data_IF_477173037637
#
_entry.id   IF_477173037637
#
_cell.length_a   1.000
_cell.length_b   1.000
_cell.length_c   1.000
_cell.angle_alpha   90.00
_cell.angle_beta   90.00
_cell.angle_gamma   90.00
#
_symmetry.space_group_name_H-M   'P 1'
#
loop_
_entity.id
_entity.type
_entity.pdbx_description
1 polymer ?
#
# COMPACT_ATOMS: atom_id res chain seq x y z
N UNK A 1 -15.43 -10.28 -12.83
CA UNK A 1 -14.43 -9.17 -12.65
C UNK A 1 -12.86 -9.42 -12.60
N UNK A 2 -12.68 -10.31 -11.87
CA UNK A 2 -11.22 -10.94 -12.50
C UNK A 2 -10.20 -11.46 -13.43
N UNK A 3 -11.37 -12.32 -14.32
CA UNK A 3 -11.11 -12.69 -15.99
C UNK A 3 -11.07 -11.29 -16.52
N UNK A 4 -11.76 -9.90 -15.68
CA UNK A 4 -12.07 -8.86 -17.04
C UNK A 4 -10.36 -8.23 -16.80
N UNK A 5 -9.96 -8.59 -15.52
CA UNK A 5 -8.86 -7.40 -14.78
C UNK A 5 -7.36 -8.08 -15.70
N UNK A 6 -7.54 -9.49 -15.69
CA UNK A 6 -6.52 -10.83 -16.22
C UNK A 6 -6.35 -10.42 -18.11
N UNK A 7 -7.94 -10.46 -18.57
CA UNK A 7 -7.42 -9.75 -19.64
C UNK A 7 -7.23 -8.08 -19.67
N UNK A 8 -7.42 -7.38 -18.97
CA UNK A 8 -7.06 -6.41 -19.62
C UNK A 8 -5.09 -6.36 -19.10
N UNK A 9 -4.69 -6.92 -18.81
CA UNK A 9 -3.43 -6.96 -17.88
C UNK A 9 -2.59 -7.31 -19.21
N UNK A 10 -3.19 -8.62 -19.80
CA UNK A 10 -3.08 -9.12 -21.23
C UNK A 10 -2.97 -8.14 -22.68
N UNK A 11 -4.05 -7.08 -22.49
CA UNK A 11 -3.86 -5.70 -23.36
C UNK A 11 -2.67 -4.69 -23.17
N UNK A 12 -2.39 -4.73 -22.11
CA UNK A 12 -1.51 -3.70 -21.37
C UNK A 12 -0.31 -4.44 -22.35
N UNK A 13 -0.22 -5.59 -21.50
CA UNK A 13 1.14 -6.42 -22.53
C UNK A 13 1.78 -6.36 -23.45
N UNK A 14 -0.21 -6.19 -24.20
CA UNK A 14 0.54 -6.12 -25.81
C UNK A 14 0.21 -4.70 -26.07
N UNK A 15 0.00 -3.66 -26.05
CA UNK A 15 -0.02 -2.30 -26.44
C UNK A 15 1.05 -1.72 -26.02
N UNK A 16 1.86 -1.61 -24.76
CA UNK A 16 2.86 -1.27 -23.96
C UNK A 16 3.99 -1.72 -24.75
N UNK A 17 3.58 -2.85 -25.16
CA UNK A 17 4.65 -3.86 -25.58
C UNK A 17 6.08 -4.20 -24.72
N UNK A 18 5.22 -4.75 -22.58
CA UNK A 18 6.04 -4.85 -21.98
C UNK A 18 5.96 -6.37 -21.31
N UNK A 19 6.14 -6.94 -20.37
CA UNK A 19 6.05 -8.10 -19.61
C UNK A 19 5.38 -7.69 -18.07
N UNK A 20 4.26 -8.22 -17.72
CA UNK A 20 3.50 -7.85 -16.14
C UNK A 20 3.92 -8.97 -15.38
N UNK A 21 5.16 -9.20 -14.32
CA UNK A 21 5.10 -9.98 -13.44
C UNK A 21 4.45 -10.07 -12.54
N UNK A 22 3.71 -9.05 -11.60
CA UNK A 22 2.82 -8.44 -10.77
C UNK A 22 1.93 -8.05 -10.86
N UNK A 23 0.86 -8.68 -11.01
CA UNK A 23 -0.76 -7.74 -10.89
C UNK A 23 -1.43 -8.30 -9.78
N UNK A 24 -1.47 -7.42 -8.79
CA UNK A 24 -2.32 -7.27 -7.22
C UNK A 24 -3.36 -6.12 -7.43
N UNK A 25 -4.45 -6.84 -6.34
CA UNK A 25 -5.50 -5.54 -5.98
C UNK A 25 -4.85 -4.76 -4.76
N UNK A 26 -5.55 -3.53 -4.38
CA UNK A 26 -4.38 -2.82 -3.52
C UNK A 26 -5.88 -1.58 -3.04
N UNK A 27 -5.53 -1.07 -1.97
CA UNK A 27 -6.59 -0.31 -1.49
C UNK A 27 -7.66 -1.00 -0.95
N UNK A 28 -8.86 -0.07 -0.42
CA UNK A 28 -10.01 -0.90 0.03
C UNK A 28 -10.46 -2.31 0.19
N UNK A 29 -10.18 -2.90 -0.88
CA UNK A 29 -10.43 -4.56 -1.22
C UNK A 29 -9.53 -5.08 -0.92
N UNK A 30 -8.11 -4.98 -0.95
CA UNK A 30 -7.00 -5.63 -0.45
C UNK A 30 -6.74 -5.39 1.19
N UNK A 31 -7.19 -4.26 1.92
CA UNK A 31 -7.13 -4.61 3.08
C UNK A 31 -8.65 -4.81 3.94
N UNK A 32 -9.45 -5.05 2.87
CA UNK A 32 -10.53 -6.26 3.51
C UNK A 32 -11.88 -4.86 4.10
N UNK A 33 -11.93 -3.97 3.80
CA UNK A 33 -13.38 -3.04 4.36
C UNK A 33 -13.82 -2.54 3.24
N UNK A 34 -13.57 -3.24 1.92
CA UNK A 34 -14.48 -2.87 0.90
C UNK A 34 -15.85 -2.67 0.82
N UNK A 35 -16.19 -1.60 0.02
CA UNK A 35 -18.12 -1.58 0.15
C UNK A 35 -18.45 -1.76 -1.17
N UNK A 36 -19.68 -2.19 -1.54
CA UNK A 36 -20.36 -2.51 -2.92
C UNK A 36 -20.04 -1.61 -3.89
N UNK A 37 -19.35 -0.48 -3.62
CA UNK A 37 -19.50 0.74 -4.57
C UNK A 37 -17.66 0.98 -4.67
N UNK A 38 -17.26 0.02 -4.24
CA UNK A 38 -15.63 0.34 -3.97
C UNK A 38 -15.00 0.27 -5.40
N UNK A 39 -13.82 0.70 -6.13
CA UNK A 39 -13.24 0.68 -6.95
C UNK A 39 -12.51 -0.15 -6.98
N UNK A 40 -11.86 -1.19 -8.04
CA UNK A 40 -10.40 -1.92 -8.25
C UNK A 40 -9.48 -1.55 -8.11
N UNK A 41 -9.04 -1.05 -7.13
CA UNK A 41 -7.35 0.27 -7.54
C UNK A 41 -6.47 -1.48 -8.01
N UNK A 42 -6.32 -1.90 -8.99
CA UNK A 42 -5.34 -2.86 -9.61
C UNK A 42 -3.92 -2.00 -9.60
N UNK A 43 -2.98 -2.71 -9.31
CA UNK A 43 -1.63 -2.17 -9.19
C UNK A 43 -0.61 -3.32 -9.77
N UNK A 44 -0.26 -2.83 -10.65
CA UNK A 44 1.05 -3.96 -11.32
C UNK A 44 2.52 -3.74 -11.39
N UNK A 45 3.56 -4.20 -11.35
CA UNK A 45 4.93 -4.42 -11.96
C UNK A 45 4.69 -5.03 -12.97
N UNK A 46 5.96 -4.08 -14.30
CA UNK A 46 6.21 -4.63 -15.51
C UNK A 46 7.53 -4.23 -15.70
N UNK A 47 8.04 -5.02 -16.78
CA UNK A 47 9.69 -4.95 -17.27
C UNK A 47 9.32 -4.59 -18.63
N UNK A 48 10.26 -3.59 -18.85
CA UNK A 48 10.46 -2.93 -20.45
C UNK A 48 11.41 -4.16 -21.25
N UNK A 49 11.45 -3.89 -22.24
CA UNK A 49 12.82 -4.47 -23.37
C UNK A 49 13.80 -3.61 -22.37
N UNK A 50 15.25 -4.74 -22.58
CA UNK A 50 16.34 -3.83 -22.21
C UNK A 50 16.52 -2.64 -23.05
N UNK A 51 16.91 -2.50 -24.25
CA UNK A 51 16.35 -1.66 -25.52
C UNK A 51 16.30 -0.54 -24.58
N UNK A 52 14.86 -0.57 -23.91
CA UNK A 52 14.01 0.56 -23.95
C UNK A 52 14.67 1.10 -22.51
N UNK A 53 15.26 0.56 -21.76
CA UNK A 53 16.46 1.17 -20.81
C UNK A 53 17.69 1.59 -21.27
N UNK A 54 17.63 1.60 -22.21
CA UNK A 54 19.41 2.27 -22.66
C UNK A 54 19.00 3.04 -24.00
N UNK A 55 17.84 3.79 -23.96
CA UNK A 55 17.55 4.95 -24.79
C UNK A 55 18.12 6.24 -24.07
N UNK A 56 18.43 6.96 -25.26
CA UNK A 56 18.99 8.73 -24.58
C UNK A 56 17.72 9.35 -24.04
N UNK A 57 15.96 8.86 -24.47
CA UNK A 57 14.99 9.48 -24.05
C UNK A 57 14.28 8.48 -23.75
N UNK A 58 14.52 8.05 -22.03
CA UNK A 58 13.53 6.36 -21.89
C UNK A 58 11.97 6.79 -21.55
N UNK A 59 11.54 6.01 -22.23
CA UNK A 59 9.98 5.80 -21.59
C UNK A 59 9.81 6.18 -20.55
N UNK A 60 8.52 6.61 -20.06
CA UNK A 60 7.56 7.04 -18.78
C UNK A 60 8.26 5.49 -18.06
N UNK A 61 8.38 5.74 -16.84
CA UNK A 61 8.72 4.75 -15.72
C UNK A 61 7.08 4.16 -14.99
N UNK A 62 5.79 5.07 -15.43
CA UNK A 62 4.79 4.62 -14.68
C UNK A 62 3.54 4.50 -16.22
N UNK A 63 2.78 3.61 -16.20
CA UNK A 63 1.52 3.19 -17.18
C UNK A 63 0.60 3.17 -16.21
N UNK A 64 -0.61 4.01 -16.35
CA UNK A 64 -2.36 4.75 -16.20
C UNK A 64 -2.84 3.81 -16.98
N UNK A 65 -3.74 2.88 -16.84
CA UNK A 65 -4.55 2.23 -17.64
C UNK A 65 -5.79 2.26 -17.02
N UNK A 66 -7.34 2.13 -17.82
CA UNK A 66 -8.57 2.69 -17.37
C UNK A 66 -8.75 3.19 -16.05
N UNK A 67 -8.59 4.81 -15.98
CA UNK A 67 -9.24 5.44 -14.80
C UNK A 67 -10.34 5.98 -15.35
N UNK A 68 -11.45 5.05 -14.32
CA UNK A 68 -12.59 4.88 -14.70
C UNK A 68 -13.07 5.02 -12.85
N UNK A 69 -14.52 4.95 -12.77
CA UNK A 69 -14.84 4.79 -11.49
C UNK A 69 -15.14 3.70 -11.18
N UNK A 70 -15.10 2.58 -11.89
CA UNK A 70 -15.10 0.93 -11.47
C UNK A 70 -13.49 0.81 -11.05
N UNK A 71 -12.45 1.01 -12.77
CA UNK A 71 -11.26 0.53 -12.55
C UNK A 71 -10.28 1.85 -12.06
N UNK A 72 -8.95 1.58 -11.33
CA UNK A 72 -8.03 2.21 -11.57
C UNK A 72 -6.30 1.24 -11.34
N UNK A 73 -6.36 1.15 -13.09
CA UNK A 73 -4.96 0.21 -12.86
C UNK A 73 -3.53 1.24 -13.18
N UNK A 74 -2.87 0.92 -12.24
CA UNK A 74 -1.61 1.60 -12.21
C UNK A 74 -0.88 1.13 -12.29
N UNK A 75 0.40 0.60 -12.73
CA UNK A 75 1.76 0.17 -13.00
C UNK A 75 2.94 0.94 -13.04
N UNK A 76 3.95 -0.02 -12.56
CA UNK A 76 5.43 0.76 -12.11
C UNK A 76 6.38 -0.07 -12.92
N UNK A 77 7.20 0.52 -13.57
CA UNK A 77 8.16 -0.23 -14.02
C UNK A 77 9.44 -0.77 -12.83
N UNK A 78 9.77 -1.84 -13.31
CA UNK A 78 11.19 -2.76 -12.32
C UNK A 78 12.02 -2.05 -11.56
N UNK A 79 12.53 -0.91 -12.88
CA UNK A 79 13.46 0.20 -12.38
C UNK A 79 13.04 0.83 -11.23
N UNK A 80 11.67 1.65 -11.26
CA UNK A 80 11.52 2.29 -10.40
C UNK A 80 10.96 1.34 -8.71
N UNK A 81 10.18 0.46 -9.45
CA UNK A 81 10.00 -0.63 -8.18
C UNK A 81 11.35 -0.50 -7.50
N UNK A 82 12.54 -0.94 -7.85
CA UNK A 82 13.59 -1.17 -7.25
C UNK A 82 14.26 0.07 -6.96
N UNK A 83 14.09 1.47 -7.24
CA UNK A 83 14.61 2.44 -6.83
C UNK A 83 13.51 2.60 -5.63
N UNK A 84 11.98 2.41 -5.39
CA UNK A 84 11.18 2.78 -4.37
C UNK A 84 11.58 1.93 -2.87
N UNK A 85 12.26 0.45 -3.53
CA UNK A 85 12.66 -0.52 -2.30
C UNK A 85 13.79 -0.57 -1.92
N UNK A 86 14.70 0.34 -2.53
CA UNK A 86 16.02 1.10 -1.70
C UNK A 86 15.75 1.87 -1.03
N UNK A 87 14.64 2.84 -0.99
CA UNK A 87 14.40 4.01 0.01
C UNK A 87 13.21 3.49 0.78
N UNK A 88 12.88 2.03 1.15
CA UNK A 88 12.16 1.51 1.93
C UNK A 88 10.16 1.61 1.75
N UNK A 89 10.28 2.32 0.65
CA UNK A 89 8.60 2.75 0.29
C UNK A 89 7.60 1.41 0.43
N UNK A 90 6.90 1.81 1.67
CA UNK A 90 5.41 0.95 1.86
C UNK A 90 4.63 0.33 0.83
N UNK A 91 4.70 1.22 -0.53
CA UNK A 91 3.56 0.57 -1.29
C UNK A 91 4.13 -0.31 -1.93
N UNK A 92 5.35 -0.84 -2.31
CA UNK A 92 6.00 -1.53 -3.04
C UNK A 92 5.55 -3.20 -1.69
N UNK A 93 5.98 -2.85 -0.95
CA UNK A 93 5.41 -4.27 0.16
C UNK A 93 4.32 -4.76 0.29
N UNK A 94 3.65 -3.33 0.21
CA UNK A 94 2.30 -3.60 0.23
C UNK A 94 1.61 -4.17 -1.01
N UNK A 95 2.19 -4.38 -2.54
CA UNK A 95 1.78 -4.94 -3.32
C UNK A 95 2.41 -6.08 -3.41
N UNK A 96 3.46 -6.99 -2.87
CA UNK A 96 4.67 -7.53 -2.92
C UNK A 96 3.27 -8.81 -1.94
N UNK A 97 2.81 -8.36 -0.99
CA UNK A 97 1.82 -8.46 -0.10
C UNK A 97 0.65 -9.03 0.13
N UNK A 98 -0.04 -8.29 -1.34
CA UNK A 98 -1.71 -8.13 -1.13
C UNK A 98 -1.78 -9.72 -1.49
N UNK A 99 -2.95 -9.88 -0.72
CA UNK A 99 -3.56 -10.97 -0.91
C UNK A 99 -4.46 -11.39 -1.72
N UNK A 100 -4.66 -10.49 -2.61
CA UNK A 100 -5.45 -10.61 -3.93
C UNK A 100 -4.56 -10.13 -5.33
N UNK A 101 -4.13 -12.12 -6.12
CA UNK A 101 -3.86 -11.53 -6.99
C UNK A 101 -4.25 -11.91 -8.24
N UNK A 102 -3.78 -10.99 -9.15
CA UNK A 102 -4.21 -11.07 -10.69
C UNK A 102 -3.12 -11.61 -11.14
N UNK A 103 -2.21 -11.48 -11.47
CA UNK A 103 -1.06 -12.32 -12.16
C UNK A 103 0.32 -12.32 -11.02
N UNK A 104 1.01 -13.17 -10.89
CA UNK A 104 2.01 -13.65 -10.57
C UNK A 104 2.96 -14.36 -11.38
N UNK A 105 4.51 -13.76 -11.79
CA UNK A 105 5.51 -14.67 -12.04
C UNK A 105 6.37 -15.12 -11.42
N UNK A 106 7.39 -15.89 -11.72
CA UNK A 106 8.34 -16.53 -10.94
C UNK A 106 10.00 -15.37 -10.51
N UNK A 107 9.78 -14.11 -11.34
CA UNK A 107 10.59 -13.09 -11.29
C UNK A 107 10.27 -12.36 -10.37
N UNK A 108 8.34 -12.06 -9.82
CA UNK A 108 8.00 -11.40 -8.77
C UNK A 108 7.86 -11.93 -7.79
N UNK A 109 8.24 -13.48 -7.53
CA UNK A 109 8.72 -14.28 -6.11
C UNK A 109 10.14 -13.97 -5.89
N UNK A 110 10.98 -13.97 -6.94
CA UNK A 110 12.12 -13.53 -6.49
C UNK A 110 11.92 -12.36 -5.93
N UNK A 111 11.63 -11.30 -6.53
CA UNK A 111 11.37 -9.65 -6.30
C UNK A 111 10.88 -10.16 -4.75
N UNK A 112 10.24 -10.36 -4.65
CA UNK A 112 9.43 -10.79 -3.11
C UNK A 112 10.48 -11.23 -1.76
N UNK A 113 11.20 -12.07 -2.74
CA UNK A 113 12.47 -12.76 -1.76
C UNK A 113 13.32 -11.36 -1.47
N UNK A 114 13.63 -11.09 -2.22
CA UNK A 114 15.03 -10.08 -2.15
C UNK A 114 14.74 -8.38 -1.24
N UNK A 115 13.27 -8.26 -1.62
CA UNK A 115 12.31 -7.05 -0.77
C UNK A 115 12.56 -7.28 0.66
N UNK A 116 12.23 -8.62 1.18
CA UNK A 116 12.86 -8.76 2.80
C UNK A 116 14.17 -8.59 3.02
N UNK A 117 15.14 -8.21 2.46
CA UNK A 117 16.29 -7.66 2.85
C UNK A 117 16.24 -5.95 2.74
N UNK A 118 14.89 -5.51 2.40
CA UNK A 118 15.43 -3.78 1.86
C UNK A 118 14.28 -2.97 2.88
N UNK A 119 13.52 -4.17 3.99
CA UNK A 119 12.78 -3.50 5.02
C UNK A 119 13.95 -2.31 5.94
N UNK A 120 13.48 -1.12 6.15
CA UNK A 120 14.04 -0.09 6.94
C UNK A 120 12.54 -0.07 8.04
N UNK A 121 13.16 -0.19 9.05
CA UNK A 121 11.55 0.20 9.57
C UNK A 121 11.45 1.75 10.10
N UNK A 122 12.55 2.13 10.05
CA UNK A 122 12.56 4.03 10.94
C UNK A 122 12.36 4.92 9.30
N UNK A 123 12.47 4.37 8.27
CA UNK A 123 11.70 4.73 6.59
C UNK A 123 10.19 4.48 6.81
N UNK A 124 10.30 3.61 7.27
CA UNK A 124 8.62 3.08 7.16
C UNK A 124 7.74 3.43 7.85
N UNK A 125 7.94 3.49 9.14
CA UNK A 125 7.00 4.14 10.22
C UNK A 125 7.07 6.11 9.59
N UNK A 126 8.45 6.27 9.47
CA UNK A 126 8.28 7.93 8.89
C UNK A 126 6.90 7.70 7.99
N UNK A 127 6.95 7.09 6.90
CA UNK A 127 6.05 6.99 5.93
C UNK A 127 4.49 7.18 6.00
N UNK A 128 4.48 5.38 6.65
CA UNK A 128 3.02 5.91 7.59
C UNK A 128 2.38 6.83 8.25
N UNK A 129 3.70 7.09 9.50
CA UNK A 129 3.63 8.05 10.19
C UNK A 129 2.83 9.56 9.62
N UNK A 130 3.63 9.87 8.38
CA UNK A 130 3.60 11.13 7.64
C UNK A 130 2.06 11.01 6.54
N UNK A 131 1.56 9.87 6.00
CA UNK A 131 0.86 9.63 5.55
C UNK A 131 -0.46 9.63 6.69
N UNK A 132 -0.66 9.16 7.83
CA UNK A 132 -1.38 9.50 9.24
C UNK A 132 -1.86 10.78 9.19
N UNK A 133 -0.79 11.37 9.72
CA UNK A 133 -0.59 13.13 9.97
C UNK A 133 -1.35 13.69 9.30
N UNK A 134 -1.27 13.33 7.78
CA UNK A 134 -1.71 13.85 6.72
C UNK A 134 -3.24 13.74 6.38
N UNK A 135 -3.82 12.56 6.42
CA UNK A 135 -5.30 12.12 6.07
C UNK A 135 -5.77 13.01 7.51
N UNK A 136 -5.54 13.11 8.72
CA UNK A 136 -5.97 13.44 10.00
C UNK A 136 -5.84 14.57 10.19
N UNK A 137 -4.75 15.55 9.29
CA UNK A 137 -5.36 16.89 9.65
C UNK A 137 -6.71 17.48 8.45
N UNK A 138 -6.17 16.43 7.26
CA UNK A 138 -7.32 17.01 6.29
C UNK A 138 -9.03 16.43 6.62
N UNK A 139 -9.23 15.57 7.16
CA UNK A 139 -10.24 14.94 7.30
C UNK A 139 -10.86 14.72 8.32
N UNK A 140 -9.87 14.75 9.42
CA UNK A 140 -10.72 13.95 10.92
C UNK A 140 -11.00 15.17 11.51
N UNK A 141 -10.50 16.26 11.43
CA UNK A 141 -11.48 17.61 12.26
C UNK A 141 -12.40 18.18 11.87
N UNK A 142 -13.25 17.45 10.84
CA UNK A 142 -14.03 18.07 10.91
C UNK A 142 -15.62 17.31 11.68
N UNK A 143 -16.65 17.99 12.11
CA UNK A 143 -17.56 17.47 12.79
C UNK A 143 -18.31 16.53 12.05
N UNK A 144 -18.42 16.40 11.05
CA UNK A 144 -18.84 15.15 10.34
C UNK A 144 -17.47 14.46 9.23
N UNK A 145 -17.39 13.27 9.47
CA UNK A 145 -16.12 12.47 8.85
C UNK A 145 -16.62 11.25 8.21
N UNK A 146 -16.36 11.13 6.94
CA UNK A 146 -16.47 9.83 5.78
C UNK A 146 -15.90 8.97 6.41
N UNK A 147 -16.34 7.85 6.89
CA UNK A 147 -15.70 6.70 7.52
C UNK A 147 -14.44 5.64 7.17
N UNK A 148 -14.66 6.05 5.37
CA UNK A 148 -13.36 5.57 4.89
C UNK A 148 -11.79 6.25 5.73
N UNK A 149 -12.26 7.63 5.40
CA UNK A 149 -11.45 8.06 5.76
C UNK A 149 -10.36 7.81 7.85
N UNK A 150 -11.20 7.10 8.48
CA UNK A 150 -10.89 6.82 9.64
C UNK A 150 -9.74 5.64 9.40
N UNK A 151 -10.10 4.71 8.30
CA UNK A 151 -9.35 3.81 8.11
C UNK A 151 -8.37 4.20 7.22
N UNK A 152 -8.05 5.36 6.72
CA UNK A 152 -6.80 5.91 6.03
C UNK A 152 -5.92 6.63 6.88
N UNK A 153 -6.34 7.10 8.66
CA UNK A 153 -5.61 7.28 8.99
C UNK A 153 -5.13 5.84 10.67
N UNK A 154 -6.09 5.11 10.63
CA UNK A 154 -6.21 4.35 11.94
C UNK A 154 -4.50 3.23 10.98
N UNK A 155 -5.14 2.51 9.78
CA UNK A 155 -4.38 1.82 9.22
C UNK A 155 -2.98 2.05 9.26
N UNK A 156 -2.21 3.04 8.72
CA UNK A 156 -0.87 3.66 8.73
C UNK A 156 -0.35 3.81 10.09
N UNK A 157 -0.99 3.96 11.12
CA UNK A 157 -0.81 3.93 12.53
C UNK A 157 -0.40 2.82 12.74
N UNK A 158 -1.25 1.96 12.77
CA UNK A 158 -1.27 0.34 13.22
C UNK A 158 -0.08 -0.44 12.40
N UNK A 159 -0.18 -0.33 11.51
CA UNK A 159 1.31 -0.70 10.71
C UNK A 159 2.13 0.07 11.27
N UNK A 160 2.64 0.99 11.41
CA UNK A 160 3.58 1.77 11.83
C UNK A 160 4.06 1.19 13.83
N UNK A 161 3.14 0.71 14.37
CA UNK A 161 2.70 0.39 15.52
C UNK A 161 3.63 -1.49 15.55
N UNK A 162 2.93 -1.80 14.23
CA UNK A 162 3.26 -3.03 14.29
C UNK A 162 4.80 -3.56 13.66
N UNK A 163 5.38 -2.59 13.24
CA UNK A 163 6.79 -2.21 13.02
C UNK A 163 7.60 -1.75 14.20
N UNK A 164 7.08 -1.08 14.52
CA UNK A 164 7.57 -0.95 16.05
C UNK A 164 7.79 -2.16 16.85
N UNK A 165 6.59 -3.34 17.36
CA UNK A 165 6.54 -3.70 18.71
C UNK A 165 7.06 -5.38 17.31
N UNK A 166 6.67 -5.77 16.34
CA UNK A 166 7.67 -6.98 15.67
C UNK A 166 8.31 -6.71 14.97
N UNK A 167 8.98 -5.33 14.23
CA UNK A 167 10.25 -5.41 14.01
C UNK A 167 9.91 -6.65 12.13
N UNK A 168 8.91 -6.68 11.50
CA UNK A 168 8.06 -7.25 10.68
C UNK A 168 7.84 -6.33 9.90
N UNK A 169 7.29 -7.05 8.40
CA UNK A 169 6.40 -5.94 7.71
C UNK A 169 4.81 -6.53 8.21
N UNK A 170 4.10 -5.05 8.34
CA UNK A 170 2.38 -5.48 8.42
C UNK A 170 1.77 -5.77 7.78
N UNK A 171 0.82 -6.87 7.66
CA UNK A 171 0.09 -7.53 7.17
C UNK A 171 -0.67 -6.62 6.35
N UNK A 172 -1.46 -6.91 5.28
CA UNK A 172 -2.34 -6.20 4.12
C UNK A 172 -3.85 -5.78 5.07
N UNK A 173 -4.40 -7.21 5.31
CA UNK A 173 -5.73 -6.93 6.41
C UNK A 173 -5.50 -5.96 7.09
N UNK A 174 -6.48 -5.14 7.30
CA UNK A 174 -6.72 -4.08 8.25
C UNK A 174 -7.13 -4.45 9.83
N UNK A 175 -8.18 -5.85 9.37
CA UNK A 175 -8.65 -6.52 10.72
C UNK A 175 -7.24 -7.09 11.59
N UNK A 176 -6.74 -7.62 10.33
CA UNK A 176 -5.05 -8.06 11.29
C UNK A 176 -4.31 -7.36 12.09
N UNK A 177 -4.17 -6.16 11.51
CA UNK A 177 -3.72 -4.96 11.91
C UNK A 177 -4.56 -4.42 13.63
N UNK A 178 -6.30 -3.97 13.48
CA UNK A 178 -6.59 -4.44 14.20
C UNK A 178 -6.99 -4.93 15.72
N UNK A 179 -6.84 -6.01 15.53
CA UNK A 179 -6.69 -7.35 16.72
C UNK A 179 -5.54 -7.17 17.36
N UNK A 180 -4.60 -6.92 16.97
CA UNK A 180 -2.86 -6.76 17.34
C UNK A 180 -2.38 -5.61 17.80
N UNK A 181 -2.85 -4.66 17.42
CA UNK A 181 -2.84 -3.29 17.77
C UNK A 181 -3.44 -1.92 18.25
N UNK A 182 -4.65 -2.51 17.96
CA UNK A 182 -5.61 -1.37 18.50
C UNK A 182 -5.86 -1.70 20.25
N UNK A 183 -6.23 -0.59 21.11
CA UNK A 183 -6.69 -0.79 22.40
C UNK A 183 -8.07 -1.79 22.50
N UNK A 184 -8.06 -2.83 23.14
CA UNK A 184 -9.47 -3.85 23.45
C UNK A 184 -11.06 -2.29 23.49
N UNK A 185 -10.60 -1.23 24.16
CA UNK A 185 -11.95 -0.27 24.26
C UNK A 185 -11.88 0.08 23.23
N UNK A 186 -11.58 0.43 22.16
CA UNK A 186 -11.47 0.86 20.92
C UNK A 186 -12.14 -0.25 19.45
N UNK A 187 -11.81 -1.18 19.81
CA UNK A 187 -11.78 -2.57 19.31
C UNK A 187 -13.27 -2.77 18.80
N UNK A 188 -14.31 -2.17 19.27
CA UNK A 188 -15.92 -1.97 19.44
C UNK A 188 -16.35 -1.33 18.10
N UNK A 189 -15.98 0.17 18.62
CA UNK A 189 -16.00 1.52 17.89
C UNK A 189 -15.64 0.96 15.93
N UNK A 190 -14.66 0.63 16.17
CA UNK A 190 -13.86 0.04 14.59
C UNK A 190 -14.56 -0.94 13.95
N UNK A 191 -15.25 -1.96 14.17
CA UNK A 191 -16.16 -2.77 13.80
C UNK A 191 -17.63 -2.43 13.38
N UNK A 192 -17.77 -1.66 14.61
CA UNK A 192 -19.34 -0.97 14.34
C UNK A 192 -18.66 0.11 13.02
N UNK A 193 -17.80 0.60 12.69
CA UNK A 193 -17.14 1.47 11.42
C UNK A 193 -17.28 0.53 10.13
N UNK A 194 -16.88 -0.56 10.34
CA UNK A 194 -16.92 -1.67 9.47
C UNK A 194 -18.10 -2.15 8.96
N UNK A 195 -18.56 -2.42 9.92
CA UNK A 195 -20.17 -2.32 9.61
C UNK A 195 -21.19 -1.50 8.95
N UNK A 196 -20.93 -0.40 9.58
CA UNK A 196 -21.44 0.92 8.64
C UNK A 196 -21.16 0.76 7.10
N UNK A 197 -19.74 0.61 7.59
CA UNK A 197 -19.13 0.85 5.62
C UNK A 197 -19.47 -0.20 5.07
N UNK A 198 -19.73 -1.41 5.37
CA UNK A 198 -19.92 -2.59 4.33
C UNK A 198 -21.67 -2.27 4.05
N UNK A 199 -22.39 -1.36 5.16
CA UNK A 199 -23.96 -1.47 4.73
C UNK A 199 -24.47 -0.18 4.12
N UNK A 200 -23.43 0.97 4.37
CA UNK A 200 -23.72 2.19 3.52
C UNK A 200 -22.88 2.36 2.26
N UNK A 201 -23.78 3.15 1.70
CA UNK A 201 -22.74 3.81 0.18
C UNK A 201 -21.03 4.50 0.79
N UNK A 202 -20.66 4.68 -0.24
CA UNK A 202 -18.99 5.08 -0.15
C UNK A 202 -19.34 6.40 0.72
N UNK A 203 -20.20 7.17 0.43
CA UNK A 203 -20.53 8.22 1.05
C UNK A 203 -20.73 8.61 2.97
N UNK A 204 -20.78 7.53 3.47
CA UNK A 204 -21.08 7.04 4.36
C UNK A 204 -20.84 8.28 5.88
N UNK A 205 -20.77 9.38 6.35
CA UNK A 205 -20.64 10.45 7.19
C UNK A 205 -20.80 10.12 8.23
N UNK A 206 -20.31 10.37 9.27
CA UNK A 206 -20.25 9.42 10.76
C UNK A 206 -19.88 11.16 11.58
N UNK A 207 -20.77 11.27 12.69
CA UNK A 207 -20.65 12.62 13.66
C UNK A 207 -18.88 11.63 13.95
N UNK A 208 -17.77 12.71 14.21
CA UNK A 208 -16.74 12.66 14.65
C UNK A 208 -16.59 11.60 16.08
N UNK A 209 -15.84 10.95 16.20
CA UNK A 209 -15.52 9.89 17.25
C UNK A 209 -14.67 10.21 17.34
N UNK A 210 -14.43 11.11 19.11
CA UNK A 210 -13.25 11.91 19.82
C UNK A 210 -12.51 10.71 20.65
N UNK A 211 -13.33 9.58 21.22
CA UNK A 211 -12.05 8.38 21.54
C UNK A 211 -11.19 8.00 20.62
N UNK A 212 -11.67 7.83 19.21
CA UNK A 212 -10.67 7.60 18.44
C UNK A 212 -9.74 8.71 17.85
N UNK A 213 -10.59 9.91 18.19
CA UNK A 213 -9.39 11.55 17.46
C UNK A 213 -8.33 11.39 18.43
N UNK A 214 -8.82 11.20 19.81
CA UNK A 214 -7.85 11.08 20.95
C UNK A 214 -6.80 9.54 20.75
N UNK A 215 -6.95 8.87 20.53
CA UNK A 215 -5.90 7.51 20.38
C UNK A 215 -4.88 8.14 18.88
N UNK A 216 -5.89 8.36 18.02
CA UNK A 216 -4.90 9.01 17.08
C UNK A 216 -4.04 10.08 16.97
N UNK A 217 -4.26 11.14 18.20
CA UNK A 217 -3.37 12.12 18.36
C UNK A 217 -2.83 11.69 19.02
N UNK A 218 -3.08 10.75 20.22
CA UNK A 218 -2.34 10.24 21.41
C UNK A 218 -1.20 9.19 20.61
N UNK A 219 -1.35 8.14 19.57
CA UNK A 219 -0.60 7.52 18.52
C UNK A 219 0.61 8.03 17.57
N UNK A 220 -0.30 9.53 17.28
CA UNK A 220 0.88 10.37 16.13
C UNK A 220 1.65 10.80 17.31
N UNK A 221 1.97 11.48 18.23
CA UNK A 221 3.38 11.87 18.98
C UNK A 221 3.60 11.00 19.48
N UNK A 222 3.12 9.76 20.01
CA UNK A 222 4.37 8.68 20.85
C UNK A 222 5.05 8.05 19.84
N UNK A 223 4.56 7.92 18.11
CA UNK A 223 4.95 6.90 16.92
C UNK A 223 6.47 8.05 16.97
N UNK A 224 5.95 9.50 16.55
CA UNK A 224 6.93 10.24 16.35
C UNK A 224 8.10 10.21 17.62
N UNK A 225 7.86 10.51 18.48
CA UNK A 225 9.00 10.06 19.81
C UNK A 225 9.99 8.74 19.37
N UNK A 226 9.46 7.63 19.22
CA UNK A 226 9.59 6.46 18.86
C UNK A 226 11.19 6.58 17.90
N UNK A 227 10.21 6.78 16.25
CA UNK A 227 11.01 6.76 15.31
C UNK A 227 11.84 7.72 15.60
N UNK A 228 12.20 9.09 16.08
CA UNK A 228 13.38 9.78 15.59
C UNK A 228 14.24 8.85 17.17
N UNK A 229 13.75 8.01 17.58
CA UNK A 229 15.31 7.71 18.28
C UNK A 229 16.04 6.23 17.25
N UNK A 230 15.41 6.03 16.86
CA UNK A 230 15.53 4.66 15.72
C UNK A 230 16.64 4.75 14.97
N UNK A 231 17.65 4.03 14.34
CA UNK A 231 18.89 3.93 13.93
C UNK A 231 18.12 3.75 11.98
N UNK A 232 18.84 4.32 11.55
CA UNK A 232 18.43 3.89 9.80
C UNK A 232 19.52 2.76 9.49
N UNK A 233 18.71 1.73 8.69
CA UNK A 233 19.54 0.72 7.85
C UNK A 233 20.15 1.36 6.53
N UNK A 234 21.13 0.24 6.66
CA UNK A 234 21.64 0.85 5.54
C UNK A 234 21.63 -0.62 4.28
N UNK A 235 21.17 0.20 3.03
CA UNK A 235 20.39 -1.00 1.51
C UNK A 235 22.18 -0.50 0.64
N UNK A 236 22.02 -1.59 0.07
CA UNK A 236 23.25 -1.47 -0.72
C UNK A 236 22.34 -1.82 -1.90
N UNK A 237 23.23 -0.95 -3.14
CA UNK A 237 22.18 -1.25 -4.58
C UNK A 237 22.89 -2.25 -5.56
N UNK A 238 24.20 -3.18 -5.08
CA UNK A 238 24.53 -4.19 -5.50
C UNK A 238 23.61 -5.37 -5.78
N UNK A 239 22.45 -6.04 -4.68
CA UNK A 239 21.71 -7.12 -5.06
C UNK A 239 20.63 -6.34 -5.67
N UNK A 240 20.25 -5.30 -5.64
CA UNK A 240 19.16 -4.67 -6.65
C UNK A 240 19.56 -4.64 -8.22
N UNK A 241 20.82 -3.85 -8.15
CA UNK A 241 21.30 -3.63 -9.55
C UNK A 241 21.37 -5.25 -10.68
N UNK A 242 22.17 -6.26 -9.68
CA UNK A 242 21.78 -7.89 -9.71
C UNK A 242 20.68 -8.37 -10.51
N UNK A 243 19.66 -8.27 -9.34
CA UNK A 243 18.49 -8.25 -9.76
C UNK A 243 17.67 -7.43 -11.26
N UNK A 244 17.51 -6.23 -11.21
CA UNK A 244 17.14 -5.87 -12.21
C UNK A 244 17.79 -6.45 -13.94
N UNK A 245 19.48 -6.49 -13.81
CA UNK A 245 20.12 -7.04 -14.56
C UNK A 245 19.78 -8.68 -15.01
N UNK A 246 19.35 -9.46 -13.89
CA UNK A 246 19.20 -10.72 -14.16
C UNK A 246 17.65 -10.95 -15.15
N UNK A 247 16.99 -9.94 -14.93
CA UNK A 247 15.22 -9.90 -15.16
C UNK A 247 14.87 -9.31 -16.37
N UNK A 248 15.69 -8.32 -17.21
CA UNK A 248 15.66 -7.29 -18.19
C UNK A 248 16.32 -7.95 -19.40
#
# INVERSE_FOLDING_TARGET
MIDLIQNKIKEIEQEENVEVILAVESGSRAWGFESVDSDYDVRFIYIRKKEDYLKLNPPRDVIEWQLDEVLDINGWDLSKTLKLLYKSNPTVFEWLSSPIIYKKTKKAERLKELSLDYLDPKKLIYHYLHMATSNYREYLKKDRVRIKKYFYVLRPLLAANWIIKKKTQPPMMFIELVEEMLPESLVPIVDHLLELKSSLPEMGEVKRIDELNEYIVEQIDRIKEEVNMMENSVNYWEPLNNLFIEMI
#
